data_IF_810553751063
#
_entry.id   IF_810553751063
#
_cell.length_a   1.000
_cell.length_b   1.000
_cell.length_c   1.000
_cell.angle_alpha   90.00
_cell.angle_beta   90.00
_cell.angle_gamma   90.00
#
_symmetry.space_group_name_H-M   'P 1'
#
loop_
_entity.id
_entity.type
_entity.pdbx_description
1 polymer ?
#
# COMPACT_ATOMS: atom_id res chain seq x y z
N UNK A 1 -14.27 11.25 17.71
CA UNK A 1 -14.79 10.67 16.18
C UNK A 1 -14.27 11.27 15.34
N UNK A 2 -12.91 11.35 14.61
CA UNK A 2 -12.75 11.51 13.48
C UNK A 2 -13.07 10.54 12.60
N UNK A 3 -14.26 11.08 11.44
CA UNK A 3 -14.01 10.40 9.97
C UNK A 3 -12.83 10.58 9.23
N UNK A 4 -11.93 9.39 9.48
CA UNK A 4 -10.48 9.37 8.54
C UNK A 4 -11.41 9.42 7.25
N UNK A 5 -11.59 10.28 6.45
CA UNK A 5 -11.89 10.94 5.31
C UNK A 5 -10.99 9.97 4.54
N UNK A 6 -12.09 9.34 3.28
CA UNK A 6 -11.39 8.44 2.32
C UNK A 6 -9.90 8.92 1.06
N UNK A 7 -9.25 9.92 1.93
CA UNK A 7 -7.96 10.59 1.19
C UNK A 7 -7.68 9.53 -0.42
N UNK A 8 -8.29 10.23 -1.39
CA UNK A 8 -7.59 10.08 -2.43
C UNK A 8 -5.96 10.36 -2.53
N UNK A 9 -5.69 9.19 -3.87
CA UNK A 9 -4.17 10.00 -4.23
C UNK A 9 -4.64 11.38 -4.43
N UNK A 10 -3.59 12.51 -3.81
CA UNK A 10 -3.57 13.59 -4.16
C UNK A 10 -2.88 13.87 -5.57
N UNK A 11 -3.48 14.59 -6.41
CA UNK A 11 -3.12 15.29 -7.76
C UNK A 11 -2.77 16.40 -7.39
N UNK A 12 -1.30 17.16 -7.94
CA UNK A 12 -0.78 18.23 -7.58
C UNK A 12 -1.10 18.64 -8.97
N UNK A 13 -1.37 20.38 -8.34
CA UNK A 13 -2.08 21.40 -9.11
C UNK A 13 -1.11 21.30 -10.80
N UNK A 14 0.19 20.72 -10.40
CA UNK A 14 0.71 21.09 -11.91
C UNK A 14 0.81 19.36 -12.77
N UNK A 15 -0.07 18.20 -11.73
CA UNK A 15 -0.26 17.24 -12.46
C UNK A 15 1.12 16.36 -12.34
N UNK A 16 2.73 16.77 -11.41
CA UNK A 16 3.88 16.36 -11.48
C UNK A 16 3.66 14.66 -11.12
N UNK A 17 4.55 13.76 -11.64
CA UNK A 17 4.54 12.32 -11.12
C UNK A 17 5.66 12.10 -10.87
N UNK A 18 6.88 10.99 -10.17
CA UNK A 18 7.73 10.42 -10.45
C UNK A 18 7.51 9.73 -11.27
N UNK A 19 8.89 9.44 -12.01
CA UNK A 19 9.14 8.44 -13.40
C UNK A 19 10.08 8.18 -13.39
N UNK A 20 10.45 7.61 -12.05
CA UNK A 20 11.83 6.34 -12.00
C UNK A 20 11.30 5.03 -12.40
N UNK A 21 11.31 4.25 -13.63
CA UNK A 21 11.24 3.05 -14.26
C UNK A 21 11.25 1.90 -13.24
N UNK A 22 12.78 1.80 -12.38
CA UNK A 22 13.52 1.35 -11.84
C UNK A 22 12.67 0.71 -10.50
N UNK A 23 12.22 2.00 -10.08
CA UNK A 23 11.51 2.11 -8.26
C UNK A 23 9.88 1.55 -8.40
N UNK A 24 9.28 1.94 -9.71
CA UNK A 24 8.24 1.63 -10.19
C UNK A 24 7.96 0.40 -10.35
N UNK A 25 9.10 -0.90 -11.26
CA UNK A 25 9.21 -1.98 -10.98
C UNK A 25 9.47 -2.64 -10.10
N UNK A 26 10.42 -2.02 -8.88
CA UNK A 26 10.49 -2.26 -7.59
C UNK A 26 9.19 -2.22 -7.10
N UNK A 27 8.38 -1.34 -6.88
CA UNK A 27 6.90 -1.19 -6.02
C UNK A 27 5.94 -2.17 -6.85
N UNK A 28 6.13 -2.23 -7.93
CA UNK A 28 5.11 -3.40 -8.64
C UNK A 28 5.49 -4.88 -8.17
N UNK A 29 6.98 -5.19 -8.36
CA UNK A 29 6.85 -6.48 -7.73
C UNK A 29 6.81 -6.64 -6.23
N UNK A 30 7.00 -5.74 -5.15
CA UNK A 30 6.53 -5.60 -3.81
C UNK A 30 5.04 -5.67 -3.73
N UNK A 31 4.03 -5.16 -4.33
CA UNK A 31 2.76 -5.28 -4.00
C UNK A 31 2.57 -6.97 -5.18
N UNK A 32 2.84 -7.20 -6.07
CA UNK A 32 2.57 -8.62 -6.69
C UNK A 32 3.30 -9.56 -5.49
N UNK A 33 4.14 -9.58 -4.74
CA UNK A 33 4.68 -10.58 -4.12
C UNK A 33 3.97 -10.74 -2.79
N UNK A 34 3.44 -9.18 -2.36
CA UNK A 34 2.53 -9.62 -1.15
C UNK A 34 0.97 -9.73 -1.63
N UNK A 35 0.52 -9.66 -3.07
CA UNK A 35 -0.20 -10.40 -2.94
C UNK A 35 -0.50 -12.03 -3.24
N UNK A 36 0.48 -12.48 -3.57
CA UNK A 36 0.97 -13.66 -3.87
C UNK A 36 0.94 -14.70 -2.55
N UNK A 37 1.76 -13.91 -1.96
CA UNK A 37 2.02 -14.04 0.00
C UNK A 37 0.90 -14.48 0.47
N UNK A 38 0.02 -13.38 0.48
CA UNK A 38 -1.52 -13.41 1.25
C UNK A 38 -2.85 -14.67 1.04
N UNK A 39 -2.20 -14.62 -0.48
CA UNK A 39 -3.12 -16.22 -1.63
C UNK A 39 -2.38 -17.16 -1.28
N UNK A 40 -1.21 -17.16 -1.40
CA UNK A 40 -0.75 -18.49 -0.79
C UNK A 40 -0.53 -18.54 0.91
N UNK A 41 -0.94 -18.13 1.63
CA UNK A 41 -1.20 -18.04 3.25
C UNK A 41 -2.69 -18.78 3.33
N UNK A 42 -2.86 -18.10 2.60
CA UNK A 42 -4.88 -19.08 2.76
C UNK A 42 -4.69 -20.40 2.37
N UNK A 43 -4.38 -20.82 1.00
CA UNK A 43 -4.43 -21.82 0.35
C UNK A 43 -3.32 -22.93 -0.15
N UNK A 44 -2.77 -23.38 0.70
CA UNK A 44 -1.97 -24.88 0.38
C UNK A 44 -1.48 -25.81 1.78
N UNK A 45 -2.34 -26.79 0.82
CA UNK A 45 -1.84 -28.04 1.66
C UNK A 45 -2.81 -28.63 2.59
N UNK A 46 -3.33 -28.74 4.02
CA UNK A 46 -3.25 -29.05 4.75
C UNK A 46 -5.09 -29.86 4.69
N UNK A 47 -5.93 -28.46 4.47
CA UNK A 47 -7.22 -28.15 4.40
C UNK A 47 -7.64 -28.91 3.11
N UNK A 48 -7.26 -28.65 1.64
CA UNK A 48 -7.56 -29.67 0.99
C UNK A 48 -7.18 -31.09 0.09
N UNK A 49 -6.37 -31.24 1.30
CA UNK A 49 -5.74 -32.83 1.17
C UNK A 49 -6.91 -33.49 2.67
N UNK A 50 -7.21 -32.36 3.25
CA UNK A 50 -8.49 -33.41 4.52
C UNK A 50 -9.84 -33.58 3.74
N UNK A 51 -9.43 -32.33 3.06
CA UNK A 51 -11.19 -32.18 2.19
C UNK A 51 -11.15 -33.29 0.94
N UNK A 52 -10.08 -33.56 0.33
CA UNK A 52 -10.29 -34.84 -0.80
C UNK A 52 -9.80 -36.24 0.32
N UNK A 53 -9.48 -35.87 1.07
CA UNK A 53 -9.24 -37.67 2.09
C UNK A 53 -10.89 -38.04 2.57
N UNK A 54 -11.96 -36.41 3.08
CA UNK A 54 -13.29 -37.14 3.47
C UNK A 54 -13.92 -37.06 2.42
N UNK A 55 -13.72 -36.63 1.13
CA UNK A 55 -14.43 -37.39 -0.28
C UNK A 55 -14.44 -38.73 -1.02
N UNK A 56 -12.69 -39.27 -0.50
CA UNK A 56 -12.42 -39.78 -0.85
C UNK A 56 -13.01 -41.50 0.11
N UNK A 57 -13.07 -40.94 1.75
CA UNK A 57 -13.55 -41.69 2.65
C UNK A 57 -15.18 -42.12 2.08
N UNK A 58 -16.11 -41.05 1.94
CA UNK A 58 -17.83 -40.71 1.71
C UNK A 58 -17.66 -42.03 0.38
N UNK A 59 -17.11 -41.72 -0.66
CA UNK A 59 -17.14 -42.55 -1.75
C UNK A 59 -16.93 -43.52 -1.75
N UNK A 60 -15.97 -44.39 -0.91
CA UNK A 60 -16.17 -45.72 -0.50
C UNK A 60 -16.99 -45.78 0.33
N UNK A 61 -17.50 -45.39 1.44
CA UNK A 61 -18.92 -45.96 2.10
C UNK A 61 -20.01 -45.80 1.12
N UNK A 62 -20.35 -44.89 0.38
CA UNK A 62 -21.14 -45.48 -0.69
C UNK A 62 -21.18 -46.40 -1.31
N UNK A 63 -20.05 -46.23 -2.29
CA UNK A 63 -20.04 -47.81 -2.90
C UNK A 63 -19.93 -48.99 -2.21
N UNK A 64 -19.57 -49.20 -1.14
CA UNK A 64 -19.71 -50.89 -0.54
C UNK A 64 -21.17 -50.39 -0.40
N UNK A 65 -22.01 -49.41 0.35
CA UNK A 65 -23.87 -49.48 0.78
C UNK A 65 -24.32 -49.83 -0.69
N UNK A 66 -24.37 -48.94 -2.28
CA UNK A 66 -25.08 -49.09 -3.20
C UNK A 66 -24.83 -50.12 -4.04
N UNK A 67 -23.59 -50.79 -3.80
CA UNK A 67 -23.28 -52.15 -4.52
C UNK A 67 -22.82 -51.26 -6.56
N UNK A 68 -22.82 -50.16 -6.43
CA UNK A 68 -22.81 -49.21 -7.57
C UNK A 68 -21.27 -48.49 -7.67
N UNK A 69 -20.28 -49.08 -8.02
CA UNK A 69 -19.41 -48.11 -7.74
C UNK A 69 -18.90 -46.64 -8.69
N UNK A 70 -19.91 -47.16 -9.88
CA UNK A 70 -20.23 -45.61 -11.33
C UNK A 70 -21.35 -44.92 -10.17
N UNK A 71 -22.17 -44.68 -9.80
CA UNK A 71 -23.33 -43.96 -8.95
C UNK A 71 -22.44 -43.26 -7.88
N UNK A 72 -21.16 -44.14 -6.82
CA UNK A 72 -20.64 -43.59 -5.76
C UNK A 72 -19.82 -42.63 -6.37
N UNK A 73 -19.14 -42.80 -7.53
CA UNK A 73 -18.36 -42.05 -8.38
C UNK A 73 -18.58 -40.73 -8.84
N UNK A 74 -20.13 -40.66 -9.18
CA UNK A 74 -20.69 -39.61 -9.79
C UNK A 74 -21.00 -38.76 -8.61
N UNK A 75 -21.69 -39.26 -7.48
CA UNK A 75 -21.91 -38.44 -6.14
C UNK A 75 -20.69 -37.83 -5.86
N UNK A 76 -19.05 -38.45 -5.71
CA UNK A 76 -18.19 -38.24 -5.35
C UNK A 76 -17.62 -36.60 -6.00
N UNK A 77 -17.76 -36.59 -7.55
CA UNK A 77 -17.42 -35.79 -8.57
C UNK A 77 -18.52 -34.74 -7.90
N UNK A 78 -19.90 -34.67 -7.94
CA UNK A 78 -20.74 -34.00 -7.86
C UNK A 78 -20.40 -32.99 -6.40
N UNK A 79 -20.10 -33.76 -5.30
CA UNK A 79 -19.83 -32.98 -4.05
C UNK A 79 -18.49 -32.19 -4.39
N UNK A 80 -17.54 -32.79 -4.59
CA UNK A 80 -16.62 -31.67 -5.22
C UNK A 80 -16.91 -31.14 -6.25
N UNK A 81 -17.57 -30.71 -6.81
CA UNK A 81 -17.70 -29.98 -7.73
C UNK A 81 -18.49 -28.36 -7.15
N UNK A 82 -19.46 -28.74 -6.02
CA UNK A 82 -20.64 -28.10 -5.70
C UNK A 82 -19.65 -28.20 -4.01
N UNK A 83 -19.26 -28.28 -3.63
CA UNK A 83 -18.16 -27.67 -2.48
C UNK A 83 -17.03 -26.81 -3.43
N UNK A 84 -16.20 -26.78 -4.43
CA UNK A 84 -15.65 -25.94 -5.16
C UNK A 84 -16.04 -24.88 -5.68
N UNK A 85 -17.26 -24.55 -5.79
CA UNK A 85 -18.13 -23.68 -6.07
C UNK A 85 -18.36 -23.07 -4.93
N UNK A 86 -19.06 -23.63 -4.24
CA UNK A 86 -19.14 -22.88 -2.84
C UNK A 86 -17.91 -21.73 -2.16
N UNK A 87 -17.01 -22.76 -2.01
CA UNK A 87 -15.21 -21.73 -1.78
C UNK A 87 -15.30 -21.35 -2.85
N UNK A 88 -15.43 -20.80 -4.18
CA UNK A 88 -15.01 -20.37 -4.79
C UNK A 88 -15.77 -18.99 -4.73
N UNK A 89 -16.91 -18.82 -3.96
CA UNK A 89 -18.13 -17.85 -3.80
C UNK A 89 -18.09 -17.03 -2.40
N UNK A 90 -17.76 -18.31 -1.23
CA UNK A 90 -17.43 -17.72 -0.66
C UNK A 90 -16.00 -17.14 -0.17
N UNK A 91 -15.03 -16.96 -0.71
CA UNK A 91 -13.62 -16.85 -0.27
C UNK A 91 -13.31 -15.69 0.46
N UNK A 92 -13.13 -15.27 1.71
CA UNK A 92 -13.46 -13.88 2.37
C UNK A 92 -12.13 -13.57 1.97
N UNK A 93 -12.25 -12.01 1.26
CA UNK A 93 -11.35 -11.26 0.93
C UNK A 93 -10.01 -11.24 1.00
N UNK A 94 -8.69 -11.54 0.33
CA UNK A 94 -7.76 -11.31 0.65
C UNK A 94 -7.32 -9.92 2.13
N UNK A 95 -7.40 -10.47 3.20
CA UNK A 95 -7.07 -9.22 4.33
C UNK A 95 -5.35 -8.93 4.39
N UNK A 96 -5.08 -8.51 3.14
CA UNK A 96 -3.44 -7.36 2.72
C UNK A 96 -3.28 -6.67 3.85
N UNK A 97 -2.71 -6.50 4.69
CA UNK A 97 -2.02 -5.55 5.89
C UNK A 97 -1.52 -4.94 5.01
N UNK A 98 -1.79 -3.44 4.22
CA UNK A 98 -1.26 -2.55 2.75
C UNK A 98 -0.39 -1.81 3.54
N UNK A 99 0.41 -1.94 4.84
CA UNK A 99 1.84 -1.30 5.94
C UNK A 99 2.86 -2.11 5.30
N UNK A 100 2.84 -3.30 5.37
CA UNK A 100 3.31 -4.49 5.32
C UNK A 100 4.45 -4.28 3.72
N UNK A 101 3.70 -4.12 2.52
CA UNK A 101 3.57 -4.44 1.29
C UNK A 101 4.93 -3.65 1.07
N UNK A 102 5.39 -2.34 1.46
CA UNK A 102 6.63 -1.33 1.52
C UNK A 102 7.68 -2.19 1.63
N UNK A 103 7.71 -2.99 3.36
CA UNK A 103 8.71 -3.50 4.32
C UNK A 103 10.09 -4.01 3.75
N UNK A 104 10.20 -4.83 1.93
CA UNK A 104 11.33 -4.82 1.54
C UNK A 104 12.25 -3.71 1.19
N UNK A 105 11.42 -2.12 1.00
CA UNK A 105 12.67 -1.34 0.73
C UNK A 105 12.67 -0.54 1.91
N UNK A 106 12.27 -0.88 3.01
CA UNK A 106 12.17 0.07 4.49
C UNK A 106 10.96 1.20 4.57
N UNK A 107 9.63 0.51 3.77
CA UNK A 107 8.33 0.67 4.15
C UNK A 107 8.04 2.00 3.07
N UNK A 108 6.74 2.40 3.70
CA UNK A 108 5.98 3.36 2.45
C UNK A 108 6.46 4.91 2.87
N UNK A 109 7.25 5.24 4.25
CA UNK A 109 8.15 6.68 4.67
C UNK A 109 9.46 6.35 3.62
N UNK A 110 10.01 6.03 3.86
CA UNK A 110 11.16 5.65 2.95
C UNK A 110 11.52 6.02 1.38
N UNK A 111 9.86 5.99 0.76
CA UNK A 111 10.13 6.10 -0.53
C UNK A 111 10.25 7.70 -0.74
N UNK A 112 10.96 7.96 -2.21
CA UNK A 112 11.33 9.34 -1.99
C UNK A 112 10.31 10.04 -2.19
N UNK A 113 10.48 11.47 -2.00
CA UNK A 113 9.03 12.38 -1.84
C UNK A 113 8.27 12.22 -2.54
N UNK A 114 8.72 12.40 -3.61
CA UNK A 114 7.63 12.39 -5.00
C UNK A 114 6.83 11.25 -5.29
N UNK A 115 7.04 10.51 -4.40
CA UNK A 115 5.62 9.29 -4.40
C UNK A 115 5.41 9.38 -3.42
N UNK A 116 4.92 10.54 -3.11
CA UNK A 116 3.52 10.27 -1.84
C UNK A 116 2.18 10.86 -2.91
N UNK A 117 2.68 11.37 -4.29
CA UNK A 117 1.55 11.55 -5.24
C UNK A 117 1.40 10.42 -6.39
N UNK A 118 2.13 9.21 -6.08
CA UNK A 118 2.28 8.21 -7.27
C UNK A 118 0.93 7.33 -6.64
N UNK A 119 0.16 6.52 -8.21
CA UNK A 119 -1.05 5.86 -7.58
C UNK A 119 -0.57 4.51 -6.96
N UNK A 120 0.85 4.01 -7.06
CA UNK A 120 0.17 2.53 -7.13
C UNK A 120 1.17 2.69 -5.33
N UNK A 121 2.01 3.70 -5.32
CA UNK A 121 2.11 3.50 -3.38
C UNK A 121 1.22 3.79 -2.84
N UNK A 122 0.29 4.66 -3.12
CA UNK A 122 -0.72 4.47 -2.38
C UNK A 122 -1.81 3.26 -2.15
N UNK A 123 -2.03 2.50 -3.00
CA UNK A 123 -2.45 1.04 -3.21
C UNK A 123 -1.59 -0.09 -2.33
N UNK A 124 0.12 0.21 -2.17
CA UNK A 124 0.75 -0.06 -1.40
C UNK A 124 0.99 0.09 0.32
N UNK A 125 0.05 1.29 0.54
CA UNK A 125 0.18 1.59 1.97
C UNK A 125 0.62 2.77 2.51
N UNK A 126 0.93 3.56 0.65
CA UNK A 126 0.78 4.96 1.64
C UNK A 126 0.13 5.72 2.19
N UNK A 127 -1.62 5.54 2.07
CA UNK A 127 -2.77 6.23 2.71
C UNK A 127 -3.09 5.99 3.83
N UNK A 128 -2.37 4.66 4.18
CA UNK A 128 -2.61 4.06 5.72
C UNK A 128 -1.65 4.92 6.53
N UNK A 129 -0.25 5.32 5.81
CA UNK A 129 0.98 5.29 6.48
C UNK A 129 0.57 7.26 6.56
N UNK A 130 0.33 7.86 5.75
CA UNK A 130 -0.11 9.37 6.15
C UNK A 130 -1.59 9.70 6.40
N UNK A 131 -2.19 8.36 7.36
CA UNK A 131 -3.49 8.97 7.61
C UNK A 131 -3.19 9.74 9.37
N UNK A 132 -1.98 9.46 10.03
CA UNK A 132 -2.10 9.98 11.09
C UNK A 132 -1.83 12.01 11.00
N UNK A 133 -1.10 12.12 9.95
CA UNK A 133 -1.30 13.56 9.67
C UNK A 133 -2.54 14.29 9.46
N UNK A 134 -2.65 15.74 9.58
CA UNK A 134 -3.29 16.61 9.01
C UNK A 134 -3.72 16.75 7.82
N UNK A 135 -4.74 16.90 7.40
CA UNK A 135 -4.77 17.35 6.07
C UNK A 135 -4.31 18.92 5.51
N UNK A 136 -4.12 20.12 6.56
CA UNK A 136 -3.15 20.61 6.19
C UNK A 136 -1.72 20.32 5.76
N UNK A 137 -1.41 19.18 6.63
CA UNK A 137 0.06 19.36 6.87
C UNK A 137 0.39 18.33 5.57
N UNK A 138 -0.40 17.30 5.34
CA UNK A 138 -0.46 16.25 4.16
C UNK A 138 -0.54 17.63 2.47
N UNK A 139 -1.59 18.63 2.46
CA UNK A 139 -1.17 19.23 0.96
C UNK A 139 -0.25 20.08 1.03
N UNK A 140 0.53 20.87 2.45
CA UNK A 140 2.06 21.20 2.60
C UNK A 140 3.12 20.46 2.18
N UNK A 141 2.86 18.72 2.48
CA UNK A 141 3.68 17.63 1.59
C UNK A 141 3.95 17.44 0.42
N UNK A 142 2.56 17.22 -0.15
CA UNK A 142 2.17 17.15 -1.63
C UNK A 142 3.07 18.29 -2.54
N UNK A 143 2.85 19.68 -1.90
CA UNK A 143 3.51 20.72 -2.67
C UNK A 143 4.39 20.84 -3.14
N UNK A 144 5.29 20.47 -1.61
CA UNK A 144 7.20 20.29 -1.47
C UNK A 144 7.35 19.22 -1.87
N UNK A 145 6.85 18.30 -2.42
CA UNK A 145 7.53 16.35 -2.30
C UNK A 145 8.36 16.62 -3.46
N UNK A 146 7.81 17.78 -4.70
CA UNK A 146 8.95 17.42 -5.63
C UNK A 146 10.64 18.41 -5.54
N UNK A 147 10.50 19.02 -4.62
CA UNK A 147 11.59 19.68 -4.57
C UNK A 147 12.36 19.75 -3.70
N UNK A 148 11.72 18.51 -2.41
CA UNK A 148 12.71 18.30 -1.57
C UNK A 148 13.38 16.44 -1.54
N UNK A 149 14.69 16.73 -1.78
CA UNK A 149 15.56 15.34 -2.05
C UNK A 149 15.33 14.22 -1.53
N UNK A 150 14.66 14.17 -0.03
CA UNK A 150 14.86 12.78 0.54
C UNK A 150 13.31 12.26 0.60
N UNK A 151 13.30 11.49 1.80
CA UNK A 151 11.92 10.32 1.86
C UNK A 151 10.88 10.96 2.11
N UNK A 152 9.55 10.65 2.03
CA UNK A 152 8.41 10.89 2.33
C UNK A 152 8.39 11.34 3.83
N UNK A 153 8.91 10.50 4.19
CA UNK A 153 9.21 10.48 5.77
C UNK A 153 9.63 12.34 6.04
N UNK A 154 11.11 12.38 5.65
CA UNK A 154 11.26 13.58 5.71
C UNK A 154 11.19 14.95 5.70
N UNK A 155 9.77 14.69 4.30
CA UNK A 155 9.30 15.77 4.02
C UNK A 155 8.01 16.16 5.09
N UNK A 156 7.56 15.19 6.06
CA UNK A 156 6.10 15.12 6.59
C UNK A 156 6.98 15.40 7.81
N UNK A 157 7.89 15.32 8.29
CA UNK A 157 9.31 15.94 9.69
C UNK A 157 8.87 17.27 9.28
N UNK A 158 9.45 17.77 8.06
CA UNK A 158 10.31 19.11 7.72
C UNK A 158 8.85 19.81 7.91
N UNK A 159 7.65 19.94 7.59
CA UNK A 159 6.04 20.54 7.35
C UNK A 159 5.82 20.67 8.87
N UNK A 160 5.90 19.38 9.60
CA UNK A 160 5.54 19.44 11.28
C UNK A 160 6.26 20.11 12.14
N UNK A 161 7.74 20.52 11.45
CA UNK A 161 8.35 21.44 12.38
C UNK A 161 8.46 22.51 11.56
N UNK A 162 8.01 22.68 10.23
CA UNK A 162 7.83 24.22 10.08
C UNK A 162 6.47 25.09 10.56
N UNK A 163 5.61 24.37 10.84
CA UNK A 163 3.88 24.63 11.24
C UNK A 163 4.49 24.45 12.78
N UNK A 164 5.46 24.08 13.23
CA UNK A 164 5.58 24.18 14.77
C UNK A 164 6.66 25.21 14.76
N UNK A 165 7.22 26.13 14.48
CA UNK A 165 8.01 26.75 14.21
C UNK A 165 7.48 27.97 13.80
N UNK A 166 6.48 28.10 12.86
CA UNK A 166 4.87 29.05 12.67
C UNK A 166 4.45 29.37 13.89
N UNK A 167 4.27 28.38 14.29
CA UNK A 167 3.32 28.47 15.88
C UNK A 167 3.74 29.75 16.47
N UNK A 168 5.41 28.81 16.80
CA UNK A 168 6.51 29.86 18.03
C UNK A 168 6.46 31.04 17.45
N UNK A 169 6.17 31.87 16.03
CA UNK A 169 6.73 32.90 15.79
C UNK A 169 5.66 33.44 15.50
N UNK A 170 4.33 33.59 15.50
CA UNK A 170 2.83 34.13 14.91
C UNK A 170 2.55 34.92 16.18
N UNK A 171 2.96 35.09 17.37
CA UNK A 171 2.48 35.63 18.36
C UNK A 171 0.97 35.71 19.00
N UNK A 172 0.81 34.21 18.94
CA UNK A 172 -0.38 33.97 18.95
C UNK A 172 -1.61 34.17 18.21
N UNK A 173 -1.29 34.20 16.82
CA UNK A 173 -2.06 34.53 15.94
C UNK A 173 -1.95 33.02 15.03
N UNK A 174 -3.69 33.05 14.41
CA UNK A 174 -3.56 31.75 13.92
C UNK A 174 -2.82 31.50 12.58
N UNK A 175 -1.88 30.52 12.63
CA UNK A 175 -1.11 29.97 12.11
C UNK A 175 -1.41 29.41 10.01
N UNK A 176 -1.50 30.06 9.33
CA UNK A 176 -1.97 30.22 7.87
C UNK A 176 -0.89 28.42 7.39
N UNK A 177 -1.25 28.25 6.72
CA UNK A 177 -1.00 27.39 5.44
C UNK A 177 0.19 28.27 4.78
N UNK A 178 -0.07 29.01 3.92
CA UNK A 178 1.03 30.07 3.59
C UNK A 178 2.25 30.29 4.80
N UNK A 179 2.17 30.56 6.24
CA UNK A 179 3.46 30.74 6.63
C UNK A 179 4.26 29.43 6.63
N UNK A 180 3.45 28.24 7.09
CA UNK A 180 3.79 27.08 7.64
C UNK A 180 4.69 26.42 6.02
N UNK A 181 4.30 26.94 4.88
CA UNK A 181 4.73 26.57 3.69
C UNK A 181 6.05 27.45 3.34
N UNK A 182 6.42 28.83 3.64
CA UNK A 182 7.21 29.96 3.55
C UNK A 182 8.56 29.65 4.44
N UNK A 183 8.41 28.97 5.40
CA UNK A 183 9.20 28.73 6.46
C UNK A 183 9.76 26.94 5.58
N UNK A 184 9.03 25.81 5.71
CA UNK A 184 8.90 24.86 4.86
C UNK A 184 10.05 24.72 3.31
N UNK A 185 9.44 25.69 2.40
CA UNK A 185 10.57 26.05 1.25
C UNK A 185 11.26 26.67 1.52
N UNK A 186 11.86 27.54 2.62
CA UNK A 186 12.71 27.93 2.33
C UNK A 186 14.10 27.26 3.18
N UNK A 187 13.75 26.32 4.07
CA UNK A 187 14.55 25.01 4.63
C UNK A 187 14.87 23.90 3.70
N UNK A 188 14.05 23.81 2.81
CA UNK A 188 14.08 22.63 1.76
C UNK A 188 14.80 23.49 0.71
N UNK A 189 14.98 24.60 0.68
CA UNK A 189 16.23 25.23 -0.77
C UNK A 189 17.25 25.32 0.13
N UNK A 190 17.12 25.58 1.50
CA UNK A 190 18.72 25.42 2.19
C UNK A 190 19.56 24.22 2.27
N UNK A 191 18.85 22.55 2.36
CA UNK A 191 18.63 21.84 2.43
C UNK A 191 19.37 21.39 0.87
N UNK A 192 18.77 21.63 -0.23
CA UNK A 192 19.37 21.32 -1.37
C UNK A 192 20.60 22.04 -2.12
N UNK A 193 20.78 23.39 -1.23
CA UNK A 193 22.01 24.03 -1.03
C UNK A 193 23.33 23.30 -0.42
N UNK A 194 22.73 22.72 0.51
CA UNK A 194 23.67 21.80 1.54
C UNK A 194 23.85 20.63 1.32
N UNK A 195 23.38 20.17 0.92
CA UNK A 195 23.09 18.63 0.18
C UNK A 195 24.34 18.34 -0.69
N UNK A 196 25.35 17.39 -0.79
CA UNK A 196 26.35 17.68 -1.60
C UNK A 196 25.56 17.36 -3.33
N UNK A 197 25.75 17.72 -3.55
CA UNK A 197 25.25 17.34 -5.28
C UNK A 197 25.73 15.74 -5.73
N UNK A 198 25.13 14.85 -5.44
CA UNK A 198 25.25 13.38 -6.30
C UNK A 198 24.19 13.76 -6.74
N UNK A 199 24.70 14.42 -8.79
CA UNK A 199 24.18 15.08 -9.48
C UNK A 199 24.11 13.41 -10.62
N UNK A 200 22.82 13.05 -10.19
CA UNK A 200 22.50 12.03 -11.14
C UNK A 200 21.67 13.02 -11.98
N UNK A 201 22.14 13.48 -13.12
CA UNK A 201 22.04 13.82 -14.59
C UNK A 201 21.24 12.33 -15.34
N UNK A 202 19.95 12.48 -14.84
CA UNK A 202 19.15 11.58 -15.80
C UNK A 202 18.77 12.69 -16.83
N UNK A 203 19.67 12.27 -17.61
CA UNK A 203 19.54 12.91 -19.77
C UNK A 203 17.93 13.31 -19.74
N UNK A 204 17.40 14.37 -19.58
CA UNK A 204 16.39 14.81 -20.45
C UNK A 204 16.72 14.33 -21.83
N UNK A 205 15.78 13.62 -22.54
CA UNK A 205 15.62 13.20 -23.90
C UNK A 205 14.33 13.49 -24.03
#
# INVERSE_FOLDING_TARGET
MTQTSARGVPMRDDRWRPQDELLNSVIDKCIDEAYRTAADGKGGSPVMVAGALVLAVLGLIIGFGTGDPLLAAGIAVALGLAGFAFTAVSTPSVQLNKLSVLDPIGGPGNLPAGYLVYPKAWEAGMREYVAPITDQQFRLAVRLCREHPGSVSDVIRLVKRAEKHAAQHSGGGVVTEHDAFKVASRWTSEHARNSPTMVMQVAAR
#
